data_IF_520694853883
#
_entry.id   IF_520694853883
#
_cell.length_a   1.000
_cell.length_b   1.000
_cell.length_c   1.000
_cell.angle_alpha   90.00
_cell.angle_beta   90.00
_cell.angle_gamma   90.00
#
_symmetry.space_group_name_H-M   'P 1'
#
loop_
_entity.id
_entity.type
_entity.pdbx_description
1 polymer ?
#
# COMPACT_ATOMS: atom_id res chain seq x y z
N UNK A 1 6.76 19.82 16.46
CA UNK A 1 6.89 20.45 17.62
C UNK A 1 7.96 21.39 16.92
N UNK A 2 8.39 22.71 16.83
CA UNK A 2 9.39 23.85 16.28
C UNK A 2 10.32 23.47 17.54
N UNK A 3 11.41 22.57 17.46
CA UNK A 3 12.37 23.63 18.36
C UNK A 3 13.59 24.27 17.68
N UNK A 4 13.66 25.54 18.57
CA UNK A 4 14.18 26.47 18.16
C UNK A 4 15.73 25.93 18.84
N UNK A 5 16.63 26.34 17.88
CA UNK A 5 18.12 25.98 18.28
C UNK A 5 18.69 27.06 19.35
N UNK A 6 19.08 26.64 20.54
CA UNK A 6 19.84 27.27 21.87
C UNK A 6 21.36 27.25 21.36
N UNK A 7 22.24 28.75 21.42
CA UNK A 7 22.82 29.36 21.14
C UNK A 7 23.47 28.62 22.71
N UNK A 8 25.16 28.30 22.92
CA UNK A 8 26.01 28.07 24.01
C UNK A 8 26.03 29.32 24.85
N UNK A 9 25.64 29.31 26.14
CA UNK A 9 25.17 30.76 26.78
C UNK A 9 26.33 31.43 27.53
N UNK A 10 26.42 32.58 27.12
CA UNK A 10 27.59 33.61 27.27
C UNK A 10 28.35 33.46 28.72
N UNK A 11 27.80 32.80 29.68
CA UNK A 11 28.40 32.50 31.03
C UNK A 11 29.46 31.54 30.87
N UNK A 12 29.56 30.53 30.28
CA UNK A 12 30.44 29.53 30.05
C UNK A 12 31.76 30.55 29.09
N UNK A 13 31.76 30.81 28.18
CA UNK A 13 33.20 31.44 27.88
C UNK A 13 33.39 32.89 28.93
N UNK A 14 33.03 33.54 29.73
CA UNK A 14 33.20 34.19 30.78
C UNK A 14 33.87 33.58 31.94
N UNK A 15 33.41 32.16 32.51
CA UNK A 15 34.40 31.31 33.03
C UNK A 15 35.75 30.71 32.35
N UNK A 16 36.14 30.47 30.84
CA UNK A 16 37.06 30.13 30.69
C UNK A 16 37.83 31.18 30.41
N UNK A 17 37.71 32.70 29.91
CA UNK A 17 38.39 33.45 30.32
C UNK A 17 39.17 34.04 31.42
N UNK A 18 38.04 33.85 32.56
CA UNK A 18 38.77 34.03 33.82
C UNK A 18 39.41 33.08 34.52
N UNK A 19 39.54 31.70 34.16
CA UNK A 19 40.01 30.77 34.48
C UNK A 19 41.47 30.30 33.86
N UNK A 20 41.51 31.60 32.56
CA UNK A 20 43.11 31.80 32.33
C UNK A 20 44.07 32.80 32.79
N UNK A 21 43.33 34.30 33.23
CA UNK A 21 43.72 34.92 34.01
C UNK A 21 44.19 34.54 35.19
N UNK A 22 43.82 33.67 35.69
CA UNK A 22 44.42 33.41 37.01
C UNK A 22 45.44 32.63 37.22
N UNK A 23 46.03 31.73 35.74
CA UNK A 23 47.15 30.94 36.09
C UNK A 23 48.29 31.87 35.29
N UNK A 24 48.28 33.27 35.14
CA UNK A 24 49.16 34.18 35.14
C UNK A 24 49.88 34.85 35.98
N UNK A 25 49.78 34.72 37.49
CA UNK A 25 51.00 35.43 38.39
C UNK A 25 51.73 34.43 38.29
N UNK A 26 52.96 34.69 38.21
CA UNK A 26 54.34 34.57 38.07
C UNK A 26 55.46 33.98 36.93
N UNK A 27 55.29 34.84 35.83
CA UNK A 27 56.01 34.93 34.37
C UNK A 27 56.74 36.11 34.28
N UNK A 28 57.58 36.39 33.50
CA UNK A 28 58.89 37.76 33.23
C UNK A 28 57.95 38.31 31.94
N UNK A 29 58.23 39.70 32.05
CA UNK A 29 58.29 40.73 31.07
C UNK A 29 58.43 40.18 29.57
N UNK A 30 58.69 38.68 29.29
CA UNK A 30 58.90 38.17 28.21
C UNK A 30 57.54 37.84 27.84
N UNK A 31 56.39 37.44 28.77
CA UNK A 31 54.91 36.74 28.56
C UNK A 31 53.64 37.98 28.41
N UNK A 32 54.42 39.20 28.18
CA UNK A 32 53.23 40.07 27.81
C UNK A 32 52.64 40.06 26.21
N UNK A 33 53.77 39.75 25.50
CA UNK A 33 53.75 39.74 24.10
C UNK A 33 52.49 38.63 23.53
N UNK A 34 52.97 37.73 24.31
CA UNK A 34 51.63 36.35 23.96
C UNK A 34 50.33 36.97 24.32
N UNK A 35 49.95 37.52 25.38
CA UNK A 35 48.61 37.60 25.83
C UNK A 35 48.32 38.57 25.19
N UNK A 36 48.68 40.07 24.73
CA UNK A 36 48.11 41.10 23.60
C UNK A 36 47.62 40.42 22.38
N UNK A 37 48.01 39.27 21.77
CA UNK A 37 47.76 38.97 20.74
C UNK A 37 46.43 38.20 20.81
N UNK A 38 45.47 37.95 21.59
CA UNK A 38 44.47 37.01 22.63
C UNK A 38 43.26 38.45 22.35
N UNK A 39 43.57 39.40 22.85
CA UNK A 39 42.87 40.91 23.20
C UNK A 39 42.30 41.30 21.73
N UNK A 40 42.09 41.18 20.12
CA UNK A 40 41.54 41.75 19.37
C UNK A 40 41.07 40.81 18.41
N UNK A 41 40.20 39.50 18.18
CA UNK A 41 38.96 39.52 17.27
C UNK A 41 38.31 38.45 17.59
N UNK A 42 37.18 39.36 18.46
CA UNK A 42 35.54 38.53 18.76
C UNK A 42 34.74 39.56 18.25
N UNK A 43 34.84 39.89 16.83
CA UNK A 43 33.67 40.69 16.23
C UNK A 43 33.20 39.99 14.75
N UNK A 44 33.42 38.70 15.28
CA UNK A 44 32.91 37.59 14.22
C UNK A 44 32.40 36.10 15.06
N UNK A 45 31.13 35.84 15.51
CA UNK A 45 30.71 35.03 15.84
C UNK A 45 30.71 33.63 14.78
N UNK A 46 31.66 33.29 14.15
CA UNK A 46 31.90 31.97 13.50
C UNK A 46 31.31 31.30 14.31
N UNK A 47 30.23 30.93 14.63
CA UNK A 47 29.75 29.69 15.49
C UNK A 47 30.30 28.75 14.74
N UNK A 48 31.09 28.08 14.78
CA UNK A 48 30.77 26.17 13.69
C UNK A 48 29.73 25.89 14.46
N UNK A 49 28.45 25.82 13.68
CA UNK A 49 27.56 25.15 13.74
C UNK A 49 27.95 23.43 13.60
N UNK A 50 27.41 23.26 14.34
CA UNK A 50 28.33 21.48 14.57
C UNK A 50 27.68 20.95 12.78
N UNK A 51 28.38 20.33 12.22
CA UNK A 51 27.95 20.00 10.78
C UNK A 51 26.41 19.06 11.22
N UNK A 52 25.35 20.19 10.52
CA UNK A 52 23.89 19.49 10.32
C UNK A 52 23.80 18.38 10.32
N UNK A 53 23.22 17.73 11.43
CA UNK A 53 23.27 15.85 11.73
C UNK A 53 22.13 16.22 10.54
N UNK A 54 22.72 15.73 9.26
CA UNK A 54 21.80 15.60 8.22
C UNK A 54 21.03 14.63 8.63
N UNK A 55 19.69 14.66 9.02
CA UNK A 55 18.37 13.31 9.59
C UNK A 55 18.87 12.35 8.44
N UNK A 56 19.14 11.05 9.24
CA UNK A 56 19.60 9.91 8.22
C UNK A 56 18.42 9.97 7.27
N UNK A 57 18.63 9.24 5.99
CA UNK A 57 17.61 9.46 5.04
C UNK A 57 16.85 8.80 5.20
N UNK A 58 15.18 8.92 5.16
CA UNK A 58 14.36 8.26 4.86
C UNK A 58 13.95 6.75 4.33
N UNK A 59 14.20 5.80 5.04
CA UNK A 59 13.90 4.19 4.77
C UNK A 59 12.20 3.63 4.04
N UNK A 60 12.50 2.85 2.81
CA UNK A 60 10.93 2.23 2.65
C UNK A 60 11.01 0.24 3.09
N UNK A 61 10.40 -0.45 4.17
CA UNK A 61 10.29 -1.34 3.40
C UNK A 61 9.24 -2.00 2.57
N UNK A 62 9.76 -2.71 1.80
CA UNK A 62 8.83 -3.49 0.64
C UNK A 62 8.78 -4.89 1.11
N UNK A 63 7.31 -4.87 1.34
CA UNK A 63 6.98 -6.50 1.83
C UNK A 63 6.62 -6.97 0.28
N UNK A 64 7.00 -7.93 -0.04
CA UNK A 64 6.90 -9.20 -1.34
C UNK A 64 6.91 -10.21 -1.00
N UNK A 65 5.36 -10.98 -1.32
CA UNK A 65 4.90 -12.36 -1.13
C UNK A 65 4.67 -12.96 -2.69
N UNK A 66 5.31 -13.72 -2.85
CA UNK A 66 5.29 -14.65 -4.24
C UNK A 66 5.00 -15.96 -4.35
N UNK A 67 3.87 -16.77 -4.82
CA UNK A 67 4.36 -18.14 -5.31
C UNK A 67 4.59 -18.57 -6.73
N UNK A 68 6.02 -18.65 -6.57
CA UNK A 68 6.01 -19.62 -8.02
C UNK A 68 6.07 -18.31 -9.28
N UNK A 69 6.21 -17.46 -8.86
CA UNK A 69 5.70 -16.57 -10.11
C UNK A 69 6.64 -16.27 -10.95
N UNK A 70 6.71 -16.07 -12.05
CA UNK A 70 7.85 -15.93 -13.13
C UNK A 70 8.05 -14.40 -13.01
N UNK A 71 7.06 -13.38 -12.83
CA UNK A 71 7.43 -12.17 -12.76
C UNK A 71 7.80 -11.56 -11.93
N UNK A 72 8.03 -12.34 -10.57
CA UNK A 72 8.63 -11.82 -9.63
C UNK A 72 10.15 -11.03 -9.57
N UNK A 73 10.79 -11.92 -9.89
CA UNK A 73 12.24 -11.46 -10.25
C UNK A 73 12.26 -10.00 -11.20
N UNK A 74 11.42 -9.75 -12.37
CA UNK A 74 11.20 -8.44 -12.94
C UNK A 74 10.88 -7.98 -12.34
N UNK A 75 9.81 -8.01 -11.10
CA UNK A 75 9.31 -6.62 -10.17
C UNK A 75 10.66 -6.22 -9.55
N UNK A 76 11.32 -7.44 -8.44
CA UNK A 76 12.06 -6.88 -8.04
C UNK A 76 13.16 -5.60 -8.69
N UNK A 77 13.81 -6.13 -10.01
CA UNK A 77 14.76 -5.61 -10.74
C UNK A 77 14.48 -3.92 -11.00
N UNK A 78 12.62 -4.07 -11.91
CA UNK A 78 12.30 -2.94 -12.13
C UNK A 78 12.02 -1.87 -10.32
N UNK A 79 11.78 -2.38 -9.59
CA UNK A 79 11.88 -1.94 -8.60
C UNK A 79 12.96 -0.99 -7.92
N UNK A 80 14.40 -1.54 -7.76
CA UNK A 80 15.55 -0.71 -7.75
C UNK A 80 15.48 0.07 -8.91
N UNK A 81 15.55 -0.33 -10.08
CA UNK A 81 16.28 0.29 -11.41
C UNK A 81 15.16 1.87 -11.69
N UNK A 82 14.41 1.58 -11.24
CA UNK A 82 13.36 3.11 -11.26
C UNK A 82 13.01 3.96 -9.75
N UNK A 83 14.06 3.41 -8.91
CA UNK A 83 13.83 4.11 -7.58
C UNK A 83 14.97 5.03 -8.01
N UNK A 84 14.49 6.21 -7.49
CA UNK A 84 15.72 7.65 -7.54
C UNK A 84 16.55 7.23 -6.85
N UNK A 85 16.39 6.79 -5.83
CA UNK A 85 17.67 6.78 -4.16
C UNK A 85 17.63 5.07 -3.96
N UNK A 86 17.58 3.68 -4.82
CA UNK A 86 17.56 2.73 -4.61
C UNK A 86 18.52 2.16 -3.40
N UNK A 87 19.22 2.63 -2.55
CA UNK A 87 19.74 2.72 -0.97
C UNK A 87 19.01 2.72 -0.16
N UNK A 88 17.95 3.74 -0.78
CA UNK A 88 16.93 3.97 0.89
C UNK A 88 15.69 2.59 0.89
N UNK A 89 16.02 1.48 -0.35
CA UNK A 89 14.94 0.93 -0.07
C UNK A 89 15.23 -0.80 -0.26
N UNK A 90 14.46 -1.27 1.07
CA UNK A 90 14.91 -2.86 1.57
C UNK A 90 13.43 -3.31 1.10
N UNK A 91 13.45 -4.77 0.69
CA UNK A 91 13.23 -5.51 0.73
C UNK A 91 12.53 -6.97 1.26
N UNK A 92 11.51 -7.25 2.56
CA UNK A 92 11.14 -8.36 2.92
C UNK A 92 10.63 -9.17 1.31
N UNK A 93 11.25 -10.66 1.03
CA UNK A 93 10.72 -11.51 -0.12
C UNK A 93 10.59 -12.94 0.39
N UNK A 94 9.32 -13.26 0.35
CA UNK A 94 8.85 -14.60 0.79
C UNK A 94 8.50 -15.31 -0.98
N UNK A 95 9.28 -16.11 -1.13
CA UNK A 95 9.59 -17.03 -2.05
C UNK A 95 9.09 -17.97 -2.16
N UNK A 96 8.04 -18.80 -2.50
CA UNK A 96 7.43 -19.97 -2.68
C UNK A 96 7.76 -20.88 -3.94
N UNK A 97 8.59 -21.55 -4.33
CA UNK A 97 9.31 -22.14 -5.15
C UNK A 97 9.64 -23.38 -5.09
N UNK A 98 8.98 -24.21 -6.28
CA UNK A 98 9.26 -25.32 -6.79
C UNK A 98 11.17 -25.50 -7.00
N UNK A 99 11.27 -24.71 -7.56
CA UNK A 99 12.88 -25.01 -8.64
C UNK A 99 13.68 -23.47 -8.21
N UNK A 100 14.63 -23.18 -8.37
CA UNK A 100 15.76 -22.26 -8.07
C UNK A 100 15.19 -21.13 -8.75
N UNK A 101 15.15 -21.32 -9.86
CA UNK A 101 14.94 -19.85 -11.33
C UNK A 101 13.35 -19.41 -10.96
N UNK A 102 13.09 -20.14 -10.06
CA UNK A 102 11.98 -19.22 -9.78
C UNK A 102 11.71 -18.29 -8.57
N UNK A 103 12.91 -18.28 -8.23
CA UNK A 103 13.16 -16.69 -7.20
C UNK A 103 13.01 -15.54 -7.34
N UNK A 104 12.68 -14.99 -6.56
CA UNK A 104 12.48 -13.85 -6.92
C UNK A 104 13.69 -12.98 -6.79
N UNK A 105 14.97 -13.37 -5.92
CA UNK A 105 16.00 -12.96 -5.77
C UNK A 105 17.01 -14.33 -5.08
N UNK A 106 18.04 -14.50 -5.29
CA UNK A 106 19.06 -15.14 -4.93
C UNK A 106 20.75 -14.65 -5.02
N UNK A 107 21.25 -15.02 -3.83
CA UNK A 107 22.61 -14.89 -4.13
C UNK A 107 23.37 -14.67 -5.42
N UNK A 108 24.19 -13.56 -5.48
CA UNK A 108 24.87 -12.89 -6.62
C UNK A 108 23.80 -12.26 -7.20
N UNK A 109 22.82 -11.73 -7.51
CA UNK A 109 22.20 -10.73 -7.62
C UNK A 109 22.20 -9.41 -7.07
N UNK A 110 22.30 -8.14 -7.64
CA UNK A 110 22.20 -6.60 -6.97
C UNK A 110 21.38 -6.52 -5.29
N UNK A 111 22.10 -5.31 -5.43
CA UNK A 111 20.95 -5.00 -4.05
C UNK A 111 20.89 -6.15 -3.19
N UNK A 112 21.95 -7.20 -3.15
CA UNK A 112 21.71 -8.38 -1.87
C UNK A 112 21.81 -7.94 -0.66
N UNK A 113 22.33 -7.13 0.14
CA UNK A 113 22.57 -6.00 1.42
C UNK A 113 20.98 -5.22 1.95
N UNK A 114 20.12 -5.00 0.96
CA UNK A 114 18.96 -4.24 0.69
C UNK A 114 17.57 -5.95 0.64
N UNK A 115 17.77 -6.95 0.43
CA UNK A 115 17.00 -7.97 0.43
C UNK A 115 17.09 -8.72 1.06
N UNK A 116 16.45 -9.33 1.85
CA UNK A 116 15.97 -10.25 2.87
C UNK A 116 14.90 -10.98 2.70
N UNK A 117 15.21 -12.52 2.33
CA UNK A 117 14.41 -13.51 1.88
C UNK A 117 14.29 -14.76 2.38
N UNK A 118 13.37 -14.99 3.20
CA UNK A 118 12.54 -16.28 3.19
C UNK A 118 12.65 -17.06 1.64
N UNK A 119 13.11 -17.94 1.21
CA UNK A 119 12.41 -19.49 0.91
C UNK A 119 11.47 -20.61 1.32
N UNK A 120 10.57 -21.07 0.98
CA UNK A 120 9.36 -21.74 1.42
C UNK A 120 9.44 -22.96 0.34
N UNK A 121 9.87 -24.33 0.33
CA UNK A 121 8.89 -24.59 -1.01
C UNK A 121 7.73 -24.85 -1.19
N UNK A 122 7.54 -24.85 -2.33
CA UNK A 122 6.00 -24.67 -3.10
C UNK A 122 4.69 -25.69 -2.53
N UNK A 123 5.58 -26.34 -2.05
CA UNK A 123 4.52 -27.95 -0.91
C UNK A 123 4.23 -27.36 0.36
N UNK A 124 5.13 -26.31 1.24
CA UNK A 124 4.70 -25.98 2.14
C UNK A 124 4.46 -24.49 2.14
N UNK A 125 3.82 -24.03 1.31
CA UNK A 125 3.22 -23.03 0.82
C UNK A 125 1.69 -22.89 1.81
N UNK A 126 1.42 -21.42 2.19
CA UNK A 126 -0.11 -21.74 3.54
C UNK A 126 -0.65 -20.51 2.84
N UNK A 127 -0.46 -20.27 1.42
CA UNK A 127 -1.37 -18.88 0.95
C UNK A 127 -0.91 -17.43 1.05
N UNK A 128 -1.46 -16.60 0.66
CA UNK A 128 -0.86 -15.12 0.40
C UNK A 128 -1.13 -14.51 1.68
N UNK A 129 -1.90 -14.48 2.01
CA UNK A 129 -2.32 -13.50 3.87
C UNK A 129 -0.46 -14.51 4.74
N UNK A 130 -0.23 -15.76 5.08
CA UNK A 130 0.89 -16.38 5.60
C UNK A 130 1.99 -15.83 5.12
N UNK A 131 2.05 -15.62 3.32
CA UNK A 131 3.20 -14.94 3.06
C UNK A 131 3.53 -13.53 3.22
N UNK A 132 2.64 -12.91 3.29
CA UNK A 132 2.97 -11.41 3.79
C UNK A 132 3.01 -11.37 5.45
N UNK A 133 2.41 -12.42 6.47
CA UNK A 133 2.83 -12.56 7.29
C UNK A 133 4.77 -12.43 7.88
N UNK A 134 5.26 -13.90 6.83
CA UNK A 134 6.17 -13.93 7.07
C UNK A 134 7.26 -12.64 6.15
N UNK A 135 6.64 -12.24 5.50
CA UNK A 135 7.91 -10.80 4.75
C UNK A 135 7.70 -9.66 5.80
N UNK A 136 6.37 -9.59 6.23
CA UNK A 136 6.48 -8.71 7.52
C UNK A 136 7.66 -9.15 8.55
N UNK A 137 7.70 -9.94 9.05
CA UNK A 137 8.83 -10.31 9.86
C UNK A 137 10.47 -10.01 9.68
N UNK A 138 10.32 -9.92 8.24
CA UNK A 138 11.90 -9.28 7.49
C UNK A 138 12.11 -7.67 8.22
N UNK A 139 11.35 -6.82 8.60
CA UNK A 139 11.06 -5.60 8.80
C UNK A 139 12.13 -5.33 10.28
N UNK A 140 13.15 -4.49 9.66
CA UNK A 140 13.79 -4.02 10.57
C UNK A 140 13.94 -2.49 11.63
N UNK A 141 13.22 -1.50 11.37
CA UNK A 141 12.97 -0.37 11.69
C UNK A 141 12.99 0.45 10.65
N UNK A 142 12.74 0.13 9.53
CA UNK A 142 12.61 1.08 8.26
C UNK A 142 11.46 2.24 8.43
N UNK A 143 11.40 3.18 8.19
CA UNK A 143 10.64 4.53 8.26
C UNK A 143 9.18 4.10 7.29
N UNK A 144 8.78 3.69 6.61
CA UNK A 144 7.96 3.42 5.74
C UNK A 144 7.28 1.88 5.71
N UNK A 145 6.31 1.65 5.90
CA UNK A 145 6.00 0.30 4.89
C UNK A 145 5.42 0.40 4.22
N UNK A 146 5.61 -0.58 2.74
CA UNK A 146 4.80 -0.83 1.48
C UNK A 146 4.50 -2.24 1.10
N UNK A 147 3.49 -2.63 0.79
CA UNK A 147 3.00 -4.12 0.25
C UNK A 147 2.96 -3.66 -1.34
N UNK A 148 3.46 -4.86 -2.15
CA UNK A 148 2.70 -5.33 -3.68
C UNK A 148 2.72 -6.73 -4.08
N UNK A 149 2.16 -7.03 -4.96
CA UNK A 149 1.88 -8.15 -5.80
C UNK A 149 3.66 -8.27 -6.54
N UNK A 150 3.74 -9.31 -6.39
CA UNK A 150 4.96 -10.05 -7.09
C UNK A 150 5.33 -9.78 -9.10
N UNK A 151 4.16 -9.15 -9.38
CA UNK A 151 3.55 -9.45 -10.64
C UNK A 151 3.41 -7.54 -11.21
N UNK A 152 4.65 -6.63 -10.44
CA UNK A 152 3.91 -5.73 -10.25
C UNK A 152 5.00 -4.79 -11.16
N UNK A 153 4.56 -3.61 -11.74
CA UNK A 153 5.53 -2.61 -12.44
C UNK A 153 6.00 -1.08 -11.68
N UNK A 154 6.50 -0.57 -11.73
CA UNK A 154 6.41 0.88 -10.95
C UNK A 154 6.69 1.70 -12.37
N UNK A 155 6.65 3.03 -11.82
CA UNK A 155 6.70 4.47 -12.08
C UNK A 155 8.35 4.82 -12.16
N UNK A 156 8.65 5.64 -13.65
CA UNK A 156 10.44 6.53 -12.36
C UNK A 156 9.99 6.91 -11.61
N UNK A 157 10.90 7.42 -10.72
CA UNK A 157 11.13 8.38 -9.17
C UNK A 157 10.40 7.54 -7.92
N UNK A 158 9.45 6.31 -8.06
CA UNK A 158 7.92 6.39 -6.84
C UNK A 158 8.90 6.67 -5.80
N UNK A 159 9.90 6.08 -5.34
CA UNK A 159 10.32 6.26 -3.56
C UNK A 159 10.44 7.48 -3.35
N UNK A 160 10.34 8.59 -4.32
CA UNK A 160 10.69 9.64 -3.75
C UNK A 160 8.65 10.53 -3.74
N UNK A 161 8.27 9.59 -4.73
CA UNK A 161 6.61 9.99 -4.91
C UNK A 161 5.76 9.53 -3.64
N UNK A 162 5.80 8.27 -3.26
CA UNK A 162 5.46 7.43 -2.14
C UNK A 162 5.80 8.62 -1.28
N UNK A 163 6.87 8.82 -0.70
CA UNK A 163 7.30 9.48 0.59
C UNK A 163 6.45 11.30 0.36
N UNK A 164 6.64 11.97 -1.16
CA UNK A 164 5.58 12.64 -1.26
C UNK A 164 4.41 12.61 -0.89
N UNK A 165 3.63 11.71 -0.79
CA UNK A 165 2.22 11.21 -0.90
C UNK A 165 1.97 10.76 0.28
N UNK A 166 3.07 10.53 1.10
CA UNK A 166 2.72 10.61 2.45
C UNK A 166 2.83 11.94 3.18
N UNK A 167 3.64 12.69 2.89
CA UNK A 167 3.61 14.12 3.76
C UNK A 167 2.49 14.95 3.35
N UNK A 168 1.83 14.41 2.50
CA UNK A 168 0.91 15.37 1.78
C UNK A 168 -0.76 14.69 2.30
N UNK A 169 -0.58 13.59 2.87
CA UNK A 169 -1.76 12.76 3.28
C UNK A 169 -2.25 13.20 4.93
N UNK A 170 -3.72 13.62 4.59
CA UNK A 170 -4.33 14.60 5.83
C UNK A 170 -4.47 14.18 6.87
N UNK A 171 -3.93 12.97 7.39
CA UNK A 171 -3.75 12.09 8.63
C UNK A 171 -2.33 11.46 9.04
N UNK A 172 -2.41 11.92 10.23
CA UNK A 172 -1.05 11.15 11.12
C UNK A 172 -0.73 9.70 11.14
N UNK A 173 -2.03 9.18 11.27
CA UNK A 173 -2.34 7.24 10.84
C UNK A 173 -2.97 7.03 9.48
N UNK A 174 -1.87 7.49 8.15
CA UNK A 174 -2.79 7.32 6.90
C UNK A 174 -2.25 6.20 6.34
N UNK A 175 -3.45 5.91 6.19
CA UNK A 175 -2.99 4.06 5.02
C UNK A 175 -3.86 4.38 3.98
N UNK A 176 -2.77 4.25 2.85
CA UNK A 176 -2.96 4.33 1.66
C UNK A 176 -3.48 2.70 1.00
N UNK A 177 -3.77 2.76 -0.01
CA UNK A 177 -4.19 1.27 -0.85
C UNK A 177 -5.11 1.42 -2.08
N UNK A 178 -5.06 0.49 -2.63
CA UNK A 178 -5.87 0.12 -3.93
C UNK A 178 -5.79 -1.11 -4.57
N UNK A 179 -6.64 -1.45 -5.30
CA UNK A 179 -6.13 -2.14 -6.49
C UNK A 179 -5.43 -1.58 -8.03
N UNK A 180 -4.28 -1.50 -8.10
CA UNK A 180 -3.54 -0.65 -9.12
C UNK A 180 -4.24 -0.93 -10.37
N UNK A 181 -3.87 -0.11 -11.44
CA UNK A 181 -4.42 -0.26 -12.85
C UNK A 181 -3.64 -1.30 -12.97
N UNK A 182 -4.20 -1.95 -14.37
CA UNK A 182 -3.50 -2.95 -15.27
C UNK A 182 -2.51 -2.31 -16.03
N UNK A 183 -0.99 -3.43 -16.15
CA UNK A 183 -0.30 -3.10 -17.39
C UNK A 183 -0.23 -2.53 -18.05
N UNK A 184 -1.25 -3.48 -18.80
CA UNK A 184 -1.85 -3.18 -20.41
C UNK A 184 -2.48 -1.64 -20.27
N UNK A 185 -3.27 -1.43 -19.43
CA UNK A 185 -3.66 0.17 -19.32
C UNK A 185 -2.28 1.14 -19.37
N UNK A 186 -2.06 1.94 -20.64
CA UNK A 186 -0.98 2.49 -20.76
C UNK A 186 -1.71 3.80 -21.09
N UNK A 187 -3.00 4.11 -20.72
CA UNK A 187 -3.39 5.62 -21.55
C UNK A 187 -4.27 6.18 -19.33
N UNK A 188 -4.80 4.89 -19.20
CA UNK A 188 -5.06 5.92 -17.46
C UNK A 188 -4.22 6.18 -16.79
N UNK A 189 -4.51 7.49 -16.46
CA UNK A 189 -4.38 8.21 -15.57
C UNK A 189 -5.07 8.77 -14.10
N UNK A 190 -6.65 7.76 -14.43
CA UNK A 190 -7.24 7.26 -13.29
C UNK A 190 -7.29 6.77 -12.39
N UNK A 191 -7.35 7.04 -10.91
CA UNK A 191 -6.98 6.26 -9.87
C UNK A 191 -7.95 5.38 -9.83
N UNK A 192 -8.04 4.10 -9.20
CA UNK A 192 -8.97 2.73 -8.73
C UNK A 192 -9.12 3.53 -7.33
N UNK A 193 -10.25 3.65 -6.58
CA UNK A 193 -10.58 4.03 -5.53
C UNK A 193 -11.51 2.40 -5.12
N UNK A 194 -11.04 1.64 -3.81
CA UNK A 194 -12.33 0.79 -3.36
C UNK A 194 -13.42 1.17 -3.02
N UNK A 195 -14.39 1.65 -3.54
CA UNK A 195 -15.77 2.41 -3.09
C UNK A 195 -17.15 1.91 -2.81
N UNK A 196 -16.92 0.54 -3.15
CA UNK A 196 -18.15 -0.78 -3.78
C UNK A 196 -18.19 -1.38 -3.14
N UNK A 197 -18.86 -2.00 -2.41
CA UNK A 197 -18.72 -3.33 -1.68
C UNK A 197 -19.81 -3.93 -1.73
N UNK A 198 -20.63 -5.62 -1.83
CA UNK A 198 -20.78 -6.49 -2.18
C UNK A 198 -20.67 -7.88 -1.17
N UNK A 199 -21.70 -9.13 -0.87
CA UNK A 199 -21.38 -9.87 -0.39
C UNK A 199 -20.45 -11.21 -0.97
N UNK A 200 -19.69 -11.47 -1.06
CA UNK A 200 -19.15 -13.17 -1.81
C UNK A 200 -19.91 -14.18 -1.08
N UNK A 201 -20.64 -15.15 -1.97
CA UNK A 201 -21.40 -15.96 -1.69
C UNK A 201 -20.36 -17.23 -0.68
N UNK A 202 -19.33 -17.62 -1.95
CA UNK A 202 -18.41 -18.73 -1.20
C UNK A 202 -17.66 -18.51 0.08
N UNK A 203 -17.48 -17.00 -0.02
CA UNK A 203 -16.49 -16.89 1.66
C UNK A 203 -17.74 -16.58 2.70
N UNK A 204 -18.93 -15.70 2.19
CA UNK A 204 -20.03 -15.25 3.01
C UNK A 204 -19.62 -13.82 3.80
N UNK A 205 -18.10 -13.10 2.99
CA UNK A 205 -17.52 -12.22 3.82
C UNK A 205 -18.35 -10.74 2.60
N UNK A 206 -17.52 -9.74 3.05
CA UNK A 206 -17.70 -8.51 2.04
C UNK A 206 -16.55 -8.36 1.36
N UNK A 207 -16.83 -8.34 0.07
CA UNK A 207 -15.92 -7.64 -1.28
C UNK A 207 -16.09 -6.85 -1.18
N UNK A 208 -15.19 -6.03 -1.99
CA UNK A 208 -15.24 -5.07 -2.61
C UNK A 208 -14.95 -4.71 -4.22
N UNK A 209 -14.94 -3.89 -4.77
CA UNK A 209 -14.97 -3.09 -6.35
C UNK A 209 -14.58 -1.87 -6.17
N UNK A 210 -13.33 -1.48 -7.12
CA UNK A 210 -12.84 -0.52 -7.68
C UNK A 210 -13.69 0.43 -8.31
N UNK A 211 -13.85 1.84 -9.02
CA UNK A 211 -13.75 2.42 -9.73
C UNK A 211 -12.56 3.62 -9.92
N UNK A 212 -12.62 3.94 -11.08
CA UNK A 212 -11.26 4.62 -11.37
C UNK A 212 -11.93 6.15 -11.25
N UNK A 213 -11.09 7.22 -11.01
CA UNK A 213 -11.30 8.84 -10.48
C UNK A 213 -10.56 9.49 -11.46
N UNK A 214 -10.67 10.57 -11.50
CA UNK A 214 -9.08 11.66 -11.76
C UNK A 214 -9.32 12.51 -10.38
N UNK A 215 -8.14 12.37 -10.12
CA UNK A 215 -7.55 13.41 -8.95
C UNK A 215 -6.64 14.41 -9.17
N UNK A 216 -6.47 15.42 -8.71
CA UNK A 216 -5.30 16.59 -8.64
C UNK A 216 -4.38 15.41 -7.77
N UNK A 217 -3.17 15.79 -8.18
CA UNK A 217 -1.85 15.39 -7.31
C UNK A 217 -1.96 16.21 -5.71
N UNK A 218 -2.29 15.11 -4.18
CA UNK A 218 -2.97 15.99 -3.24
C UNK A 218 -3.94 16.18 -2.49
N UNK A 219 -4.86 15.51 -3.59
CA UNK A 219 -6.54 15.28 -3.46
C UNK A 219 -6.71 13.97 -3.03
N UNK A 220 -6.78 13.35 -1.55
CA UNK A 220 -7.19 12.30 -1.19
C UNK A 220 -8.14 11.53 -1.38
N UNK A 221 -9.01 10.75 -2.01
CA UNK A 221 -10.27 10.29 -1.76
C UNK A 221 -10.13 8.90 -0.75
N UNK A 222 -11.36 9.23 0.44
CA UNK A 222 -11.49 8.10 1.41
C UNK A 222 -11.55 7.17 0.80
N UNK A 223 -10.91 5.90 1.36
CA UNK A 223 -11.77 4.75 1.42
C UNK A 223 -11.91 4.00 2.44
N UNK A 224 -13.27 2.98 2.84
CA UNK A 224 -13.39 2.13 3.78
C UNK A 224 -12.66 0.97 3.77
N UNK A 225 -11.76 0.24 2.75
CA UNK A 225 -11.03 -0.68 2.16
C UNK A 225 -9.51 -0.61 2.00
N UNK A 226 -9.09 -1.55 2.45
CA UNK A 226 -7.76 -1.85 2.03
C UNK A 226 -6.91 -2.46 1.09
N UNK A 227 -6.91 -2.33 -0.07
CA UNK A 227 -6.28 -3.66 -1.19
C UNK A 227 -5.19 -4.14 -0.86
N UNK A 228 -5.14 -5.63 -1.04
CA UNK A 228 -3.63 -6.09 -0.82
C UNK A 228 -2.65 -5.63 -1.84
N UNK A 229 -3.27 -5.30 -3.42
CA UNK A 229 -2.40 -5.17 -4.61
C UNK A 229 -1.44 -4.25 -3.85
N UNK A 230 -1.30 -3.24 -3.48
CA UNK A 230 -0.88 -1.67 -3.03
C UNK A 230 -1.36 -1.26 -1.39
N UNK A 231 -0.12 -1.26 -0.62
CA UNK A 231 0.11 -0.48 0.53
C UNK A 231 0.40 0.17 0.92
N UNK A 232 0.63 1.49 1.48
CA UNK A 232 1.75 2.65 1.51
C UNK A 232 1.19 3.20 2.95
N UNK A 233 2.22 3.26 3.88
CA UNK A 233 2.01 3.37 5.12
C UNK A 233 3.60 3.80 6.36
N UNK A 234 3.33 4.64 7.25
CA UNK A 234 4.21 4.67 8.06
C UNK A 234 4.65 3.19 8.38
N UNK A 235 5.71 2.88 9.17
CA UNK A 235 6.00 1.11 8.80
C UNK A 235 5.62 0.96 10.75
N UNK A 236 5.25 2.09 11.28
CA UNK A 236 4.41 1.99 12.67
C UNK A 236 2.63 0.82 12.42
N UNK A 237 2.39 0.62 11.08
CA UNK A 237 1.58 -0.58 11.23
C UNK A 237 1.76 -1.87 11.17
N UNK A 238 3.02 -2.39 10.96
CA UNK A 238 3.26 -3.32 11.06
C UNK A 238 3.16 -3.65 12.54
N UNK A 239 3.62 -2.78 13.22
CA UNK A 239 3.33 -2.86 15.15
C UNK A 239 2.20 -2.83 15.33
N UNK A 240 0.87 -1.54 14.81
CA UNK A 240 -0.29 -1.65 15.43
C UNK A 240 -1.36 -2.39 15.23
N UNK A 241 -0.67 -3.28 13.68
CA UNK A 241 -1.68 -3.64 12.78
C UNK A 241 -1.16 -5.17 12.09
N UNK A 242 -0.39 -5.86 13.05
CA UNK A 242 0.35 -7.01 12.24
C UNK A 242 -0.34 -8.07 11.61
N UNK A 243 0.11 -8.52 10.67
CA UNK A 243 -0.74 -9.78 9.57
C UNK A 243 -0.79 -10.58 10.23
N UNK A 244 -2.02 -11.28 10.67
CA UNK A 244 -2.49 -12.42 11.53
C UNK A 244 -2.16 -13.93 11.02
N UNK A 245 -0.69 -14.55 11.66
CA UNK A 245 -0.29 -15.59 11.19
C UNK A 245 -1.00 -16.83 11.02
N UNK A 246 -2.17 -16.50 11.43
CA UNK A 246 -3.61 -17.97 11.64
C UNK A 246 -4.46 -17.89 10.37
N UNK A 247 -4.02 -16.91 9.14
CA UNK A 247 -5.13 -17.02 8.18
C UNK A 247 -4.77 -17.94 6.79
N UNK A 248 -4.20 -18.80 6.89
CA UNK A 248 -3.80 -19.75 6.61
C UNK A 248 -4.79 -20.12 5.18
N UNK A 249 -4.41 -19.84 3.84
CA UNK A 249 -5.05 -20.05 2.52
C UNK A 249 -6.04 -19.08 2.73
N UNK A 250 -6.21 -18.09 3.34
CA UNK A 250 -7.16 -17.29 3.10
C UNK A 250 -6.95 -16.19 1.96
N UNK A 251 -8.27 -15.97 0.79
CA UNK A 251 -7.69 -15.05 -0.26
C UNK A 251 -9.31 -13.95 0.01
N UNK A 252 -10.19 -14.12 -0.11
CA UNK A 252 -11.33 -13.50 0.22
C UNK A 252 -11.47 -13.46 1.45
N UNK A 253 -11.79 -12.09 1.74
CA UNK A 253 -12.14 -11.49 3.20
C UNK A 253 -11.17 -11.34 3.90
N UNK A 254 -9.49 -11.57 3.72
CA UNK A 254 -8.68 -10.83 4.31
C UNK A 254 -8.36 -9.41 4.75
N UNK A 255 -9.15 -9.13 3.44
CA UNK A 255 -8.72 -7.26 3.37
C UNK A 255 -9.80 -6.75 3.81
N UNK A 256 -11.37 -7.38 4.01
CA UNK A 256 -12.29 -6.55 5.21
C UNK A 256 -11.84 -6.52 6.17
N UNK A 257 -11.05 -8.00 7.01
CA UNK A 257 -10.42 -8.03 8.11
C UNK A 257 -9.50 -6.94 8.28
N UNK A 258 -8.83 -6.98 7.65
CA UNK A 258 -7.31 -5.92 8.08
C UNK A 258 -8.20 -4.59 7.57
N UNK A 259 -9.00 -4.41 6.83
CA UNK A 259 -9.54 -2.79 6.77
C UNK A 259 -10.15 -2.23 7.97
N UNK A 260 -11.04 -3.43 8.85
CA UNK A 260 -11.86 -3.25 10.12
C UNK A 260 -10.71 -3.11 10.88
N UNK A 261 -9.70 -3.91 10.76
CA UNK A 261 -8.31 -3.37 11.92
C UNK A 261 -7.69 -2.07 11.66
N UNK A 262 -7.28 -2.16 10.99
CA UNK A 262 -7.04 -0.80 10.63
C UNK A 262 -7.58 0.28 11.15
N UNK A 263 -8.88 0.34 10.48
CA UNK A 263 -9.70 1.53 11.22
C UNK A 263 -10.10 1.51 12.62
N UNK A 264 -10.78 0.26 13.20
CA UNK A 264 -10.72 0.39 14.59
C UNK A 264 -9.65 0.72 15.86
N UNK A 265 -7.97 0.36 14.77
CA UNK A 265 -6.87 0.97 15.59
C UNK A 265 -6.81 2.27 15.29
N UNK A 266 -7.26 3.18 14.66
CA UNK A 266 -7.31 4.99 14.53
C UNK A 266 -6.59 5.05 13.24
N UNK A 267 -6.47 3.95 12.22
CA UNK A 267 -6.15 4.45 10.77
C UNK A 267 -6.88 4.86 9.64
N UNK A 268 -6.48 6.32 9.02
CA UNK A 268 -7.42 6.56 8.22
C UNK A 268 -6.71 5.80 6.86
N UNK A 269 -8.16 5.57 6.01
CA UNK A 269 -7.46 5.00 4.99
C UNK A 269 -7.71 5.54 3.72
N UNK A 270 -7.29 6.02 2.51
CA UNK A 270 -7.40 6.45 1.43
C UNK A 270 -7.17 5.63 0.16
N UNK A 271 -7.57 6.41 -0.87
CA UNK A 271 -6.85 5.92 -2.43
C UNK A 271 -5.69 7.24 -2.42
N UNK A 272 -4.73 6.18 -3.12
CA UNK A 272 -3.57 7.02 -3.54
C UNK A 272 -3.98 8.44 -4.35
N UNK A 273 -3.09 9.36 -4.14
CA UNK A 273 -3.45 10.26 -5.20
C UNK A 273 -2.76 10.25 -6.47
N UNK A 274 -1.73 9.69 -7.01
CA UNK A 274 -2.09 8.98 -8.44
C UNK A 274 -1.22 7.40 -8.23
N UNK A 275 -1.62 7.11 -9.09
CA UNK A 275 -1.00 5.67 -9.45
C UNK A 275 0.49 5.58 -9.27
N UNK A 276 1.04 4.82 -8.65
CA UNK A 276 2.65 4.49 -8.57
C UNK A 276 2.85 2.98 -9.04
N UNK A 277 1.96 1.89 -8.76
CA UNK A 277 2.49 0.59 -9.59
C UNK A 277 1.16 0.84 -10.57
N UNK A 278 1.97 -0.54 -11.42
CA UNK A 278 0.43 -0.93 -12.21
C UNK A 278 0.78 -2.84 -12.15
N UNK A 279 -0.12 -3.69 -12.25
CA UNK A 279 -0.46 -4.80 -11.59
C UNK A 279 -0.72 -5.72 -13.49
N UNK A 280 -0.56 -6.66 -13.48
CA UNK A 280 -0.51 -8.00 -14.43
C UNK A 280 -1.78 -8.67 -13.76
N UNK A 281 -3.27 -8.52 -14.18
CA UNK A 281 -4.53 -9.26 -13.93
C UNK A 281 -4.41 -10.49 -14.87
N UNK A 282 -4.84 -11.15 -14.27
CA UNK A 282 -5.72 -12.23 -15.46
C UNK A 282 -4.72 -13.00 -16.06
N UNK A 283 -3.85 -13.67 -14.91
CA UNK A 283 -2.68 -14.39 -15.20
C UNK A 283 -2.90 -16.25 -15.50
N UNK A 284 -3.86 -16.14 -16.09
CA UNK A 284 -4.13 -17.87 -16.45
C UNK A 284 -3.67 -19.08 -16.29
N UNK A 285 -2.31 -18.66 -16.90
CA UNK A 285 -1.31 -19.70 -16.91
C UNK A 285 -0.66 -19.72 -16.27
N UNK A 286 -0.48 -18.84 -15.35
CA UNK A 286 0.38 -18.80 -14.49
C UNK A 286 0.42 -19.75 -13.21
N UNK A 287 1.65 -20.49 -12.28
CA UNK A 287 1.32 -20.90 -10.95
C UNK A 287 0.49 -20.29 -10.37
N UNK A 288 -0.54 -21.04 -9.81
CA UNK A 288 -1.66 -20.48 -8.45
C UNK A 288 -1.44 -22.16 -7.41
N UNK A 289 -1.29 -21.36 -6.26
CA UNK A 289 -1.60 -22.25 -5.09
C UNK A 289 -2.64 -22.93 -5.17
N UNK A 290 -3.91 -22.13 -5.13
CA UNK A 290 -5.41 -22.91 -4.84
C UNK A 290 -5.32 -24.24 -6.35
N UNK A 291 -4.95 -23.74 -7.54
CA UNK A 291 -4.52 -24.79 -8.83
C UNK A 291 -3.52 -25.79 -8.25
N UNK A 292 -2.75 -25.58 -7.85
CA UNK A 292 -1.58 -26.62 -7.76
C UNK A 292 -1.55 -27.55 -6.28
N UNK A 293 -2.63 -26.90 -5.50
CA UNK A 293 -2.96 -27.91 -4.23
C UNK A 293 -4.18 -27.87 -3.83
N UNK A 294 -5.11 -28.63 -4.76
CA UNK A 294 -6.68 -28.67 -5.10
C UNK A 294 -7.30 -29.22 -4.03
N UNK A 295 -6.72 -30.24 -2.94
CA UNK A 295 -7.45 -30.67 -1.89
C UNK A 295 -6.82 -30.18 -0.69
N UNK A 296 -5.47 -29.37 -0.80
CA UNK A 296 -5.34 -28.93 0.21
C UNK A 296 -5.38 -27.62 1.00
N UNK A 297 -5.62 -26.40 0.35
CA UNK A 297 -6.06 -25.44 0.56
C UNK A 297 -7.41 -25.66 1.28
N UNK A 298 -8.42 -26.23 0.62
CA UNK A 298 -9.67 -25.50 1.11
C UNK A 298 -10.20 -25.82 2.39
N UNK A 299 -9.76 -26.60 3.42
CA UNK A 299 -10.14 -26.93 4.88
C UNK A 299 -9.46 -25.78 5.86
N UNK A 300 -8.17 -25.83 5.55
CA UNK A 300 -7.47 -24.17 6.41
C UNK A 300 -8.24 -22.91 5.60
N UNK A 301 -8.61 -22.73 4.48
CA UNK A 301 -9.45 -21.51 4.05
C UNK A 301 -10.50 -21.36 4.99
N UNK A 302 -10.96 -22.55 5.02
CA UNK A 302 -12.87 -22.66 5.73
C UNK A 302 -12.54 -22.05 7.43
N UNK A 303 -11.47 -22.46 8.08
CA UNK A 303 -10.47 -22.60 9.41
C UNK A 303 -10.23 -21.17 9.51
N UNK A 304 -9.79 -20.34 8.36
CA UNK A 304 -9.42 -18.98 8.57
C UNK A 304 -10.66 -17.66 7.68
N UNK A 305 -11.55 -18.19 7.44
CA UNK A 305 -13.01 -17.46 7.18
C UNK A 305 -13.55 -17.11 8.01
N UNK A 306 -13.98 -18.55 9.08
CA UNK A 306 -14.38 -18.62 10.18
C UNK A 306 -14.00 -17.58 10.87
N UNK A 307 -12.14 -17.72 11.49
CA UNK A 307 -11.62 -16.95 12.30
C UNK A 307 -11.83 -15.58 12.05
N UNK A 308 -11.97 -15.38 11.11
CA UNK A 308 -12.28 -14.13 10.15
C UNK A 308 -13.68 -13.33 10.57
N UNK A 309 -14.93 -14.07 10.21
CA UNK A 309 -16.17 -13.92 10.41
C UNK A 309 -16.11 -13.60 12.11
N UNK A 310 -15.25 -14.55 12.55
CA UNK A 310 -15.63 -14.56 14.19
C UNK A 310 -14.79 -12.94 14.63
N UNK A 311 -13.39 -12.63 14.09
CA UNK A 311 -13.21 -11.23 14.57
C UNK A 311 -14.00 -10.19 14.15
N UNK A 312 -14.61 -10.57 12.85
CA UNK A 312 -15.24 -9.28 12.47
C UNK A 312 -17.30 -9.39 13.05
N UNK A 313 -17.26 -9.81 13.97
CA UNK A 313 -18.53 -10.20 14.67
C UNK A 313 -19.62 -10.30 13.72
N UNK A 314 -19.77 -11.11 13.36
CA UNK A 314 -20.58 -12.00 12.00
C UNK A 314 -21.44 -13.38 12.71
N UNK A 315 -21.86 -13.13 13.29
CA UNK A 315 -22.29 -14.26 14.04
C UNK A 315 -21.96 -15.75 14.28
N UNK A 316 -20.41 -15.59 14.44
CA UNK A 316 -19.31 -16.73 14.13
C UNK A 316 -18.73 -17.06 15.76
N UNK A 317 -18.41 -18.42 16.01
CA UNK A 317 -17.89 -18.52 17.04
C UNK A 317 -16.57 -18.77 16.83
N UNK A 318 -16.18 -18.42 18.18
CA UNK A 318 -14.60 -18.53 18.24
C UNK A 318 -13.97 -19.63 17.95
N UNK A 319 -12.67 -19.66 17.27
CA UNK A 319 -12.32 -21.17 16.97
C UNK A 319 -11.56 -21.73 17.74
N UNK A 320 -11.51 -23.47 17.50
CA UNK A 320 -10.68 -24.22 18.78
C UNK A 320 -9.66 -23.26 19.02
N UNK A 321 -9.12 -23.17 20.13
CA UNK A 321 -7.33 -22.54 20.61
C UNK A 321 -7.38 -21.00 20.01
N UNK A 322 -8.12 -20.17 20.05
CA UNK A 322 -8.59 -18.79 20.17
C UNK A 322 -8.41 -18.33 21.68
N UNK A 323 -7.68 -17.03 21.50
CA UNK A 323 -6.99 -16.69 22.75
C UNK A 323 -7.23 -15.60 23.19
N UNK A 324 -7.45 -14.52 24.13
CA UNK A 324 -7.71 -13.33 24.43
C UNK A 324 -6.34 -12.59 24.10
N UNK A 325 -5.17 -13.10 24.33
CA UNK A 325 -3.90 -12.85 23.69
C UNK A 325 -3.77 -12.78 21.92
N UNK A 326 -4.07 -13.52 21.53
CA UNK A 326 -4.35 -13.42 20.19
C UNK A 326 -5.21 -12.80 19.79
N UNK A 327 -6.53 -12.20 20.49
CA UNK A 327 -7.38 -11.34 19.98
C UNK A 327 -6.73 -9.71 19.97
N UNK A 328 -6.19 -9.93 21.68
CA UNK A 328 -5.41 -8.68 21.81
C UNK A 328 -4.32 -8.48 20.58
N UNK A 329 -3.47 -9.30 20.15
CA UNK A 329 -2.76 -8.36 19.01
C UNK A 329 -2.70 -8.60 17.99
N UNK A 330 -3.86 -9.61 18.18
CA UNK A 330 -4.05 -9.57 15.95
C UNK A 330 -5.89 -9.18 15.39
N UNK A 331 -6.60 -8.86 16.96
CA UNK A 331 -7.57 -8.23 17.30
C UNK A 331 -8.05 -7.17 16.64
N UNK A 332 -9.21 -6.62 16.83
CA UNK A 332 -9.90 -5.51 16.46
C UNK A 332 -9.33 -3.93 17.70
N UNK A 333 -9.18 -3.33 17.36
CA UNK A 333 -8.60 -2.14 18.27
C UNK A 333 -9.58 -1.39 19.34
N UNK A 334 -8.86 -0.69 19.85
CA UNK A 334 -9.68 0.29 20.80
C UNK A 334 -10.44 1.46 20.63
N UNK A 335 -9.68 1.72 19.47
CA UNK A 335 -9.89 4.09 19.23
C UNK A 335 -11.03 4.06 18.87
N UNK A 336 -11.34 3.09 17.73
CA UNK A 336 -12.94 3.40 16.94
C UNK A 336 -13.60 1.63 17.49
N UNK A 337 -14.91 1.74 17.11
CA UNK A 337 -15.56 0.82 17.79
C UNK A 337 -15.82 -0.12 16.27
N UNK A 338 -15.74 -1.56 16.22
CA UNK A 338 -16.27 -2.09 15.15
C UNK A 338 -17.64 -2.19 14.45
N UNK A 339 -18.74 -1.85 15.23
CA UNK A 339 -20.10 -1.49 15.16
C UNK A 339 -20.24 -0.61 14.18
N UNK A 340 -19.02 1.12 14.36
CA UNK A 340 -19.25 2.56 14.07
C UNK A 340 -17.91 1.78 12.68
N UNK A 341 -17.19 1.66 12.51
CA UNK A 341 -16.85 0.85 11.19
C UNK A 341 -17.86 0.16 10.12
N UNK A 342 -18.80 -0.63 10.81
CA UNK A 342 -19.68 -1.20 9.29
C UNK A 342 -21.07 -0.19 9.50
N UNK A 343 -20.97 1.05 10.09
CA UNK A 343 -22.24 2.29 9.79
C UNK A 343 -20.78 2.93 9.21
N UNK A 344 -19.44 3.67 8.83
CA UNK A 344 -18.59 3.95 8.70
C UNK A 344 -18.65 3.79 7.06
N UNK A 345 -18.91 2.04 6.90
CA UNK A 345 -18.84 1.32 5.68
C UNK A 345 -19.90 1.45 4.80
N UNK A 346 -21.12 1.75 5.43
CA UNK A 346 -21.94 1.53 4.80
C UNK A 346 -21.94 0.02 4.56
N UNK A 347 -22.23 -0.79 5.51
CA UNK A 347 -22.34 -2.34 5.56
C UNK A 347 -23.31 -3.15 6.81
N UNK A 348 -23.81 -3.76 6.28
CA UNK A 348 -25.05 -3.96 7.68
C UNK A 348 -24.49 -5.87 7.37
N UNK A 349 -23.75 -6.43 8.07
CA UNK A 349 -23.64 -7.65 8.32
C UNK A 349 -24.57 -9.03 8.40
N UNK A 350 -25.69 -7.99 9.94
CA UNK A 350 -26.75 -9.32 10.43
C UNK A 350 -27.74 -9.29 8.66
N UNK A 351 -28.32 -8.05 7.97
CA UNK A 351 -29.01 -8.31 6.47
C UNK A 351 -27.90 -8.83 5.65
N UNK A 352 -26.57 -8.52 5.54
CA UNK A 352 -25.96 -9.02 4.42
C UNK A 352 -26.07 -7.76 3.35
N UNK A 353 -26.08 -6.53 3.52
CA UNK A 353 -26.36 -5.61 2.97
C UNK A 353 -25.25 -4.75 2.51
N UNK A 354 -24.73 -4.29 1.80
CA UNK A 354 -23.88 -3.34 1.38
C UNK A 354 -23.76 -2.26 0.42
N UNK A 355 -23.76 -0.40 0.75
CA UNK A 355 -24.19 0.46 0.40
C UNK A 355 -22.99 1.19 0.20
N UNK A 356 -21.62 0.87 0.64
CA UNK A 356 -20.86 2.16 0.58
C UNK A 356 -20.70 2.74 -0.65
N UNK A 357 -21.46 2.09 -1.97
CA UNK A 357 -20.86 3.11 -3.53
C UNK A 357 -21.45 4.38 -3.12
N UNK A 358 -22.61 4.79 -2.30
CA UNK A 358 -23.56 5.97 -2.28
C UNK A 358 -22.80 7.20 -1.71
N UNK A 359 -21.88 6.11 -0.20
CA UNK A 359 -21.10 7.49 0.37
C UNK A 359 -19.34 7.81 -0.49
N UNK A 360 -18.80 6.54 -0.71
CA UNK A 360 -17.95 6.73 -1.14
C UNK A 360 -17.20 6.69 -2.78
N UNK A 361 -18.41 6.20 -3.50
CA UNK A 361 -17.74 6.44 -5.18
C UNK A 361 -18.70 7.58 -5.50
N UNK A 362 -19.98 8.12 -5.15
CA UNK A 362 -20.63 9.41 -5.34
C UNK A 362 -20.35 10.58 -5.09
N UNK A 363 -19.33 10.68 -3.98
CA UNK A 363 -18.42 11.80 -3.83
C UNK A 363 -17.40 12.33 -4.45
N UNK A 364 -16.64 11.19 -5.63
CA UNK A 364 -15.87 12.10 -6.55
C UNK A 364 -16.27 11.74 -7.65
N UNK A 365 -17.62 11.22 -8.45
CA UNK A 365 -18.39 11.42 -9.75
C UNK A 365 -18.41 13.66 -9.68
N UNK A 366 -17.19 13.96 -10.75
CA UNK A 366 -17.76 15.50 -10.91
C UNK A 366 -19.06 15.48 -11.66
N UNK A 367 -19.89 16.11 -11.04
CA UNK A 367 -21.10 16.95 -11.64
C UNK A 367 -21.56 17.30 -12.47
N UNK A 368 -21.34 16.75 -14.01
CA UNK A 368 -21.19 17.49 -15.20
C UNK A 368 -22.65 18.86 -14.50
N UNK A 369 -21.76 20.00 -15.27
CA UNK A 369 -22.22 21.10 -15.52
C UNK A 369 -23.49 20.65 -16.61
N UNK A 370 -24.72 20.85 -16.21
CA UNK A 370 -26.13 20.98 -18.13
C UNK A 370 -24.78 21.36 -18.65
N UNK A 371 -24.71 21.13 -19.91
CA UNK A 371 -24.18 21.42 -21.04
C UNK A 371 -25.18 23.07 -21.73
N UNK A 372 -24.53 23.89 -21.73
CA UNK A 372 -25.45 24.92 -22.01
C UNK A 372 -25.82 24.37 -23.72
N UNK A 373 -26.92 24.15 -23.87
CA UNK A 373 -27.72 23.89 -25.26
C UNK A 373 -27.27 25.08 -26.42
N UNK A 374 -26.19 24.93 -26.86
CA UNK A 374 -25.57 25.87 -28.41
C UNK A 374 -26.77 25.26 -29.42
N UNK A 375 -27.74 26.04 -29.17
CA UNK A 375 -28.40 25.88 -30.51
C UNK A 375 -27.79 25.27 -32.14
N UNK A 376 -28.02 24.11 -32.41
CA UNK A 376 -27.49 23.86 -33.77
C UNK A 376 -28.86 23.54 -34.86
N UNK A 377 -28.23 24.19 -36.13
CA UNK A 377 -29.20 24.40 -37.00
C UNK A 377 -30.12 23.60 -37.88
N UNK A 378 -31.33 23.29 -37.84
CA UNK A 378 -31.96 22.13 -38.56
C UNK A 378 -31.03 21.90 -40.10
N UNK A 379 -30.71 20.57 -40.72
CA UNK A 379 -30.79 19.97 -41.66
C UNK A 379 -31.98 20.20 -42.21
N UNK A 380 -31.13 20.61 -43.82
CA UNK A 380 -32.74 20.52 -45.01
C UNK A 380 -32.34 19.27 -45.16
N UNK A 381 -34.03 19.43 -45.61
CA UNK A 381 -35.00 17.63 -46.25
C UNK A 381 -34.21 17.54 -47.33
N UNK A 382 -34.07 16.47 -47.57
CA UNK A 382 -34.71 15.84 -48.96
C UNK A 382 -35.21 14.65 -49.48
N UNK A 383 -36.07 14.92 -49.90
CA UNK A 383 -37.11 13.72 -50.81
C UNK A 383 -36.26 12.80 -51.53
N UNK A 384 -36.69 11.59 -51.42
CA UNK A 384 -36.74 10.68 -52.45
C UNK A 384 -37.77 9.51 -52.86
N UNK A 385 -38.11 9.16 -53.82
CA UNK A 385 -39.12 9.00 -53.94
C UNK A 385 -39.53 6.84 -53.81
N UNK A 386 -40.63 6.35 -53.19
CA UNK A 386 -40.62 4.90 -53.41
C UNK A 386 -40.49 4.45 -55.29
N UNK A 387 -40.22 3.44 -55.25
CA UNK A 387 -41.08 2.46 -55.91
C UNK A 387 -41.39 0.94 -54.96
N UNK A 388 -42.58 0.20 -56.05
CA UNK A 388 -43.29 -0.75 -55.46
C UNK A 388 -42.98 -2.15 -55.01
N UNK A 389 -44.09 -2.71 -54.70
CA UNK A 389 -44.26 -4.11 -54.09
C UNK A 389 -44.21 -5.04 -55.39
N UNK A 390 -44.13 -6.37 -55.44
CA UNK A 390 -44.39 -7.39 -55.69
C UNK A 390 -43.40 -9.28 -54.99
N UNK A 391 -44.56 -9.98 -55.17
CA UNK A 391 -44.65 -11.07 -54.34
C UNK A 391 -44.01 -12.10 -54.92
N UNK A 392 -44.00 -13.42 -54.07
CA UNK A 392 -44.30 -15.07 -54.13
C UNK A 392 -43.12 -15.64 -54.21
N UNK A 393 -42.90 -16.59 -52.97
CA UNK A 393 -42.89 -18.63 -53.46
C UNK A 393 -41.39 -18.83 -53.70
N UNK A 394 -40.71 -19.51 -52.69
CA UNK A 394 -40.40 -21.10 -53.04
C UNK A 394 -39.07 -21.25 -53.68
N UNK A 395 -37.60 -21.87 -53.00
CA UNK A 395 -37.63 -23.11 -53.19
C UNK A 395 -36.06 -23.34 -52.10
N UNK A 396 -36.56 -24.77 -51.49
CA UNK A 396 -35.26 -25.25 -51.21
C UNK A 396 -34.14 -24.80 -50.14
N UNK A 397 -34.21 -25.59 -49.02
CA UNK A 397 -32.98 -26.64 -48.38
C UNK A 397 -31.93 -26.81 -48.54
N UNK A 398 -30.85 -26.29 -47.67
CA UNK A 398 -29.53 -27.52 -46.81
C UNK A 398 -28.87 -26.76 -45.94
N UNK A 399 -29.03 -27.86 -45.17
CA UNK A 399 -27.59 -27.61 -44.19
C UNK A 399 -27.49 -26.66 -43.19
N UNK A 400 -27.36 -26.53 -42.04
CA UNK A 400 -25.84 -26.42 -41.23
C UNK A 400 -26.16 -26.69 -39.58
N UNK A 401 -25.32 -27.71 -39.25
CA UNK A 401 -25.61 -28.44 -37.85
C UNK A 401 -25.27 -27.59 -36.50
N UNK A 402 -25.49 -28.00 -35.34
CA UNK A 402 -25.39 -27.28 -34.26
C UNK A 402 -24.37 -28.24 -33.78
N UNK A 403 -22.88 -27.58 -32.87
CA UNK A 403 -22.66 -28.11 -31.79
C UNK A 403 -22.29 -27.41 -30.71
N UNK A 404 -23.03 -28.12 -29.86
CA UNK A 404 -23.21 -27.84 -28.25
C UNK A 404 -22.12 -28.76 -27.69
N UNK A 405 -20.66 -28.04 -26.74
CA UNK A 405 -19.71 -28.80 -26.42
C UNK A 405 -19.73 -28.16 -24.59
N UNK A 406 -20.01 -29.70 -24.19
CA UNK A 406 -20.27 -29.37 -22.55
C UNK A 406 -18.44 -29.36 -22.26
#
# INVERSE_FOLDING_TARGET
MKREAGCINREICRILGSLLLLIAVGLTASSWLMLAFISTDCTQPDCLQPPSEQEPPLTIFVSVASYRDPECKTTMQEMFAKAANPSRVFVGSVQQIYEFHEACWHTGLPWGDHIRAITVPFSDAKGPTNARHLAATLYRGEDYFMQIDSHTSFIQDWDNEVIAMLDRCPSDKCFISHYPPAHNDTGSVQVPVLCKSHFDEGAQMPSFEAMAFDFTPGEFADSPFAGAGFQLSSADVLLDVPFDPKLDMMFVGEEILYSARLWTKGWDLFAPDKNIVKHHYNRIESPNIYRDRTEEWYYPQQESNKRARFMLGMNETAPPGETESSLKYYGMGDVRSLDAYWEYAQIDVEERVANSAEKFCKKHVKKREPDLEQSRPEPAVKQNKKPEKRSLRSMLSVHFTRLRLI
#
